data_IF_534128628311
#
_entry.id   IF_534128628311
#
_cell.length_a   1.000
_cell.length_b   1.000
_cell.length_c   1.000
_cell.angle_alpha   90.00
_cell.angle_beta   90.00
_cell.angle_gamma   90.00
#
_symmetry.space_group_name_H-M   'P 1'
#
loop_
_entity.id
_entity.type
_entity.pdbx_description
1 polymer ?
#
# COMPACT_ATOMS: atom_id res chain seq x y z
N UNK A 1 -6.57 -5.64 -21.64
CA UNK A 1 -6.15 -6.70 -20.44
C UNK A 1 -5.95 -5.99 -19.56
N UNK A 2 -6.29 -5.63 -17.83
CA UNK A 2 -5.44 -5.42 -17.01
C UNK A 2 -5.09 -5.77 -16.19
N UNK A 3 -3.80 -6.20 -15.87
CA UNK A 3 -2.87 -7.30 -15.57
C UNK A 3 -3.13 -7.14 -13.79
N UNK A 4 -4.04 -7.88 -13.21
CA UNK A 4 -4.21 -7.96 -12.13
C UNK A 4 -3.04 -8.22 -11.24
N UNK A 5 -2.03 -7.69 -11.25
CA UNK A 5 -1.30 -7.53 -10.54
C UNK A 5 -1.89 -8.61 -8.87
N UNK A 6 -1.23 -9.87 -8.96
CA UNK A 6 -1.23 -11.36 -7.41
C UNK A 6 -0.79 -10.19 -6.60
N UNK A 7 -1.23 -9.88 -5.81
CA UNK A 7 -0.24 -8.98 -4.76
C UNK A 7 0.17 -10.45 -3.40
N UNK A 8 1.21 -10.46 -3.57
CA UNK A 8 1.82 -11.54 -2.98
C UNK A 8 1.20 -11.45 -1.28
N UNK A 9 0.55 -12.69 -0.88
CA UNK A 9 0.54 -12.85 0.58
C UNK A 9 1.31 -13.02 1.64
N UNK A 10 2.38 -13.95 1.03
CA UNK A 10 4.06 -14.18 2.04
C UNK A 10 5.14 -13.29 1.56
N UNK A 11 6.13 -13.52 2.34
CA UNK A 11 7.62 -12.76 2.43
C UNK A 11 8.08 -13.43 1.29
N UNK A 12 8.84 -12.92 0.00
CA UNK A 12 9.47 -13.75 -1.03
C UNK A 12 10.80 -14.19 -0.31
N UNK A 13 11.22 -13.59 0.65
CA UNK A 13 12.91 -13.73 1.46
C UNK A 13 12.31 -15.24 2.51
N UNK A 14 11.45 -14.97 2.92
CA UNK A 14 11.18 -15.88 4.39
C UNK A 14 10.03 -16.76 4.92
N UNK A 15 9.07 -16.60 3.39
CA UNK A 15 7.81 -16.99 3.74
C UNK A 15 6.63 -16.99 4.55
N UNK A 16 6.85 -15.59 5.68
CA UNK A 16 6.13 -15.52 6.58
C UNK A 16 5.10 -14.78 6.00
N UNK A 17 4.34 -14.46 6.73
CA UNK A 17 2.93 -13.84 6.39
C UNK A 17 3.45 -12.03 6.34
N UNK A 18 2.35 -11.59 5.23
CA UNK A 18 2.52 -9.83 5.73
C UNK A 18 1.67 -9.45 6.07
N UNK A 19 1.81 -8.55 7.33
CA UNK A 19 0.75 -7.36 7.60
C UNK A 19 0.70 -6.01 6.56
N UNK A 20 -0.71 -6.07 6.51
CA UNK A 20 -0.83 -5.11 5.44
C UNK A 20 -1.49 -4.07 6.60
N UNK A 21 -0.85 -2.79 5.99
CA UNK A 21 -1.19 -1.32 6.81
C UNK A 21 -1.98 -0.44 5.41
N UNK A 22 -3.22 -0.25 5.81
CA UNK A 22 -3.93 1.29 5.14
C UNK A 22 -4.18 2.28 5.49
N UNK A 23 -3.95 3.40 4.75
CA UNK A 23 -3.99 4.64 5.45
C UNK A 23 -5.72 5.30 4.48
N UNK A 24 -6.34 5.88 5.48
CA UNK A 24 -7.76 6.73 5.17
C UNK A 24 -7.62 8.27 5.06
N UNK A 25 -8.47 8.81 4.06
CA UNK A 25 -8.38 10.23 4.53
C UNK A 25 -9.53 10.82 5.30
N UNK A 26 -9.82 12.08 5.44
CA UNK A 26 -10.69 11.90 6.40
C UNK A 26 -12.07 11.97 6.00
N UNK A 27 -12.33 11.90 4.72
CA UNK A 27 -13.52 11.34 4.00
C UNK A 27 -13.81 9.81 4.19
N UNK A 28 -12.53 9.33 5.11
CA UNK A 28 -12.43 7.60 4.96
C UNK A 28 -12.43 6.77 3.61
N UNK A 29 -11.70 7.70 2.19
CA UNK A 29 -11.03 7.06 1.41
C UNK A 29 -9.41 6.64 1.51
N UNK A 30 -9.49 5.61 0.70
CA UNK A 30 -8.37 4.68 0.88
C UNK A 30 -7.43 5.82 0.33
N UNK A 31 -5.89 6.61 0.94
CA UNK A 31 -5.21 7.26 0.21
C UNK A 31 -3.70 6.69 0.23
N UNK A 32 -3.64 5.45 0.69
CA UNK A 32 -2.62 4.89 0.52
C UNK A 32 -2.30 3.11 1.17
N UNK A 33 -1.13 2.88 1.78
CA UNK A 33 -1.06 1.76 2.53
C UNK A 33 0.58 1.07 2.19
N UNK A 34 0.79 0.52 3.17
CA UNK A 34 2.40 -0.46 3.03
C UNK A 34 1.88 -2.04 3.49
N UNK A 35 2.81 -2.53 2.92
CA UNK A 35 2.94 -4.04 3.47
C UNK A 35 4.23 -4.16 4.17
N UNK A 36 4.56 -5.07 5.40
CA UNK A 36 5.66 -5.24 5.77
C UNK A 36 5.60 -6.80 6.22
N UNK A 37 6.80 -7.43 6.57
CA UNK A 37 7.03 -9.15 6.95
C UNK A 37 6.93 -9.09 8.61
N UNK A 38 6.32 -9.48 9.33
CA UNK A 38 6.13 -9.43 10.32
C UNK A 38 7.20 -10.48 10.81
N UNK A 39 8.44 -10.83 9.98
CA UNK A 39 9.78 -11.47 10.47
C UNK A 39 10.98 -10.83 9.76
N UNK A 40 10.89 -10.13 8.19
CA UNK A 40 12.00 -9.59 8.24
C UNK A 40 11.98 -7.94 8.63
N UNK A 41 10.66 -7.70 8.97
CA UNK A 41 10.22 -6.39 9.68
C UNK A 41 10.49 -5.43 8.67
N UNK A 42 10.88 -4.09 9.14
CA UNK A 42 10.89 -2.81 7.98
C UNK A 42 11.64 -2.62 6.88
N UNK A 43 12.52 -3.30 6.36
CA UNK A 43 13.28 -3.38 5.19
C UNK A 43 12.44 -3.98 4.32
N UNK A 44 11.49 -4.92 4.70
CA UNK A 44 11.05 -5.40 3.44
C UNK A 44 10.12 -4.71 3.21
N UNK A 45 9.41 -3.50 3.81
CA UNK A 45 8.19 -2.55 3.81
C UNK A 45 8.22 -2.50 1.96
N UNK A 46 6.82 -2.45 1.40
CA UNK A 46 6.48 -2.22 0.08
C UNK A 46 5.15 -1.35 -0.20
N UNK A 47 4.94 -0.54 -0.73
CA UNK A 47 3.91 0.21 -0.58
C UNK A 47 2.95 -0.22 -1.46
N UNK A 48 1.70 -0.21 -0.84
CA UNK A 48 0.56 -0.69 -1.85
C UNK A 48 0.11 0.78 -2.68
N UNK A 49 -0.17 0.68 -3.97
CA UNK A 49 -0.67 1.42 -4.86
C UNK A 49 -1.75 1.88 -5.01
N UNK A 50 -2.40 3.50 -4.39
CA UNK A 50 -3.86 3.94 -4.81
C UNK A 50 -4.20 4.09 -6.21
N UNK A 51 -5.00 4.26 -6.21
CA UNK A 51 -6.10 5.02 -7.75
C UNK A 51 -5.15 6.16 -8.22
N UNK A 52 -4.60 6.30 -9.21
CA UNK A 52 -4.43 7.79 -9.69
C UNK A 52 -5.05 8.85 -9.32
N UNK A 53 -6.28 8.84 -9.55
CA UNK A 53 -7.28 10.11 -9.09
C UNK A 53 -6.86 10.09 -7.41
N UNK A 54 -6.94 9.00 -6.72
CA UNK A 54 -7.08 9.83 -5.46
C UNK A 54 -5.33 10.64 -5.45
N UNK A 55 -4.29 9.83 -5.38
CA UNK A 55 -2.79 10.29 -5.48
C UNK A 55 -3.32 11.92 -6.11
N UNK A 56 -3.63 11.94 -7.30
CA UNK A 56 -3.74 13.36 -8.05
C UNK A 56 -4.96 14.38 -6.82
N UNK A 57 -5.83 13.67 -5.98
CA UNK A 57 -6.37 14.73 -5.12
C UNK A 57 -5.88 15.11 -3.96
N UNK A 58 -5.37 14.08 -3.15
CA UNK A 58 -4.39 14.12 -2.35
C UNK A 58 -3.07 15.27 -2.58
N UNK A 59 -2.45 15.81 -3.98
CA UNK A 59 -1.22 16.46 -4.39
C UNK A 59 -2.11 17.75 -4.56
N UNK A 60 -3.27 18.07 -4.66
CA UNK A 60 -4.26 18.90 -4.64
C UNK A 60 -4.90 19.97 -3.58
N UNK A 61 -4.76 19.22 -2.54
CA UNK A 61 -5.36 19.53 -1.23
C UNK A 61 -3.98 19.95 -0.75
N UNK A 62 -2.58 19.62 -0.99
CA UNK A 62 -1.56 20.07 -0.38
C UNK A 62 -0.95 21.07 -1.30
N UNK A 63 -1.68 21.53 -1.93
CA UNK A 63 -1.06 22.95 -2.70
C UNK A 63 -1.93 24.03 -2.41
N UNK A 64 -2.84 23.59 -1.99
CA UNK A 64 -4.01 24.99 -1.34
C UNK A 64 -3.17 25.42 0.15
#
# INVERSE_FOLDING_TARGET
>A
MKTVATIPEQCEQCGAALLSVFYYGADGEPVGGHRICTNCGPRSAAQIDVPVDVRRKLLERKAS
#
